data_IF_408274736108
#
_entry.id   IF_408274736108
#
_cell.length_a   1.000
_cell.length_b   1.000
_cell.length_c   1.000
_cell.angle_alpha   90.00
_cell.angle_beta   90.00
_cell.angle_gamma   90.00
#
_symmetry.space_group_name_H-M   'P 1'
#
loop_
_entity.id
_entity.type
_entity.pdbx_description
1 polymer ?
#
# COMPACT_ATOMS: atom_id res chain seq x y z
N UNK A 1 1.38 12.33 9.73
CA UNK A 1 1.67 11.30 8.92
C UNK A 1 2.20 11.69 7.37
N UNK A 2 3.21 11.12 7.24
CA UNK A 2 4.22 11.24 5.75
C UNK A 2 4.30 10.18 5.22
N UNK A 3 4.44 10.19 3.67
CA UNK A 3 4.71 8.55 2.74
C UNK A 3 5.25 9.24 1.64
N UNK A 4 5.81 8.22 1.32
CA UNK A 4 6.69 8.91 -0.33
C UNK A 4 6.61 7.62 -1.31
N UNK A 5 7.16 7.83 -2.85
CA UNK A 5 7.00 7.16 -3.34
C UNK A 5 8.32 7.27 -4.50
N UNK A 6 8.86 6.42 -5.45
CA UNK A 6 9.39 7.04 -6.41
C UNK A 6 9.01 7.75 -7.26
N UNK A 7 9.93 8.54 -8.08
CA UNK A 7 8.32 9.10 -9.00
C UNK A 7 7.93 8.37 -10.39
N UNK A 8 8.86 7.17 -10.56
CA UNK A 8 8.26 6.13 -11.25
C UNK A 8 7.30 5.41 -10.93
N UNK A 9 7.28 4.82 -10.01
CA UNK A 9 6.12 4.38 -8.75
C UNK A 9 4.58 5.05 -8.89
N UNK A 10 4.63 6.48 -8.61
CA UNK A 10 3.40 7.38 -8.98
C UNK A 10 3.40 7.80 -10.54
N UNK A 11 3.96 7.22 -11.26
CA UNK A 11 3.89 7.74 -12.80
C UNK A 11 3.14 6.42 -13.20
N UNK A 12 3.06 4.93 -12.65
CA UNK A 12 2.31 4.07 -13.02
C UNK A 12 0.78 4.18 -13.36
N UNK A 13 0.78 3.48 -13.95
CA UNK A 13 -0.86 3.54 -14.14
C UNK A 13 -1.84 2.94 -13.07
N UNK A 14 -1.28 1.97 -12.03
CA UNK A 14 -1.79 1.38 -10.91
C UNK A 14 -2.16 2.73 -9.46
N UNK A 15 -0.96 2.76 -9.88
CA UNK A 15 -0.73 4.59 -8.93
C UNK A 15 -2.17 5.47 -9.16
N UNK A 16 -2.79 5.65 -7.89
CA UNK A 16 -3.72 7.07 -8.23
C UNK A 16 -4.36 7.20 -6.45
N UNK A 17 -4.95 8.67 -6.78
CA UNK A 17 -5.56 9.16 -5.52
C UNK A 17 -7.11 8.95 -5.74
N UNK A 18 -7.74 8.38 -5.13
CA UNK A 18 -8.62 8.03 -4.60
C UNK A 18 -9.60 9.08 -3.95
N UNK A 19 -11.04 9.75 -4.66
CA UNK A 19 -11.69 10.22 -3.56
C UNK A 19 -13.38 9.68 -3.21
N UNK A 20 -13.63 8.50 -3.84
CA UNK A 20 -14.92 7.78 -3.48
C UNK A 20 -14.51 6.48 -3.32
N UNK A 21 -15.54 5.88 -3.19
CA UNK A 21 -15.64 3.94 -3.27
C UNK A 21 -17.32 3.56 -2.96
N UNK A 22 -17.08 2.30 -3.62
CA UNK A 22 -18.64 2.13 -4.02
C UNK A 22 -19.54 3.07 -4.39
N UNK A 23 -19.30 4.15 -5.33
CA UNK A 23 -19.87 5.17 -5.93
C UNK A 23 -20.35 6.09 -5.05
N UNK A 24 -19.75 6.42 -4.03
CA UNK A 24 -20.22 7.32 -2.72
C UNK A 24 -18.46 8.29 -2.89
N UNK A 25 -18.75 9.51 -2.23
CA UNK A 25 -17.36 10.25 -1.71
C UNK A 25 -17.04 8.80 -0.76
N UNK A 26 -15.40 9.34 -0.17
CA UNK A 26 -15.01 8.55 0.99
C UNK A 26 -15.01 8.77 1.83
N UNK A 27 -15.72 7.88 2.56
CA UNK A 27 -16.15 8.35 4.27
C UNK A 27 -14.84 8.80 4.87
N UNK A 28 -14.79 9.24 5.66
CA UNK A 28 -13.69 10.13 7.02
C UNK A 28 -12.51 8.32 7.50
N UNK A 29 -13.26 7.40 8.11
CA UNK A 29 -12.44 6.43 7.82
C UNK A 29 -11.67 5.99 7.02
N UNK A 30 -11.44 5.90 5.97
CA UNK A 30 -11.06 5.71 4.48
C UNK A 30 -10.15 6.66 4.07
N UNK A 31 -9.53 7.96 4.85
CA UNK A 31 -8.90 8.64 4.40
C UNK A 31 -9.67 10.16 3.14
N UNK A 32 -10.75 10.55 3.60
CA UNK A 32 -11.37 11.10 2.68
C UNK A 32 -10.86 13.10 3.13
N UNK A 33 -10.73 13.59 2.28
CA UNK A 33 -11.44 13.83 0.94
C UNK A 33 -10.55 12.62 -0.20
N UNK A 34 -9.23 12.85 -0.29
CA UNK A 34 -8.58 11.77 -1.11
C UNK A 34 -7.64 11.06 -0.39
N UNK A 35 -7.09 10.03 -1.03
CA UNK A 35 -6.17 8.71 -0.62
C UNK A 35 -5.38 8.65 -1.78
N UNK A 36 -3.88 8.30 -1.12
CA UNK A 36 -3.42 7.56 -1.79
C UNK A 36 -3.52 5.66 -2.12
N UNK A 37 -3.86 5.15 -3.36
CA UNK A 37 -3.91 3.97 -3.67
C UNK A 37 -3.03 3.21 -4.97
N UNK A 38 -2.00 2.27 -3.84
CA UNK A 38 -0.39 1.58 -4.69
C UNK A 38 -0.99 0.26 -4.53
N UNK A 39 -1.77 -0.59 -5.69
CA UNK A 39 -2.49 -1.40 -5.13
C UNK A 39 -1.19 -3.08 -4.66
N UNK A 40 0.17 -2.56 -5.35
CA UNK A 40 1.23 -3.52 -5.41
C UNK A 40 1.65 -3.48 -4.38
N UNK A 41 1.54 -2.16 -3.41
CA UNK A 41 2.13 -2.33 -2.10
C UNK A 41 1.25 -2.70 -0.79
N UNK A 42 2.25 -2.92 0.64
CA UNK A 42 1.52 -2.99 1.81
C UNK A 42 0.37 -1.82 2.08
N UNK A 43 -0.48 -1.66 2.93
CA UNK A 43 -1.23 -0.58 2.78
C UNK A 43 -0.75 0.34 3.93
N UNK A 44 -0.32 0.39 4.33
CA UNK A 44 0.36 1.56 5.13
C UNK A 44 1.07 2.37 3.93
N UNK A 45 1.57 2.11 2.65
CA UNK A 45 1.89 2.89 1.28
C UNK A 45 0.65 4.02 0.97
N UNK A 46 -0.26 3.53 1.06
CA UNK A 46 -1.77 4.33 0.93
C UNK A 46 -2.42 5.46 2.02
N UNK A 47 -1.33 6.68 2.06
CA UNK A 47 -1.36 7.93 2.60
C UNK A 47 -3.30 8.49 2.50
N UNK A 48 -3.43 8.68 3.88
CA UNK A 48 -5.34 9.13 3.85
C UNK A 48 -4.92 10.74 4.10
N UNK A 49 -6.04 10.97 3.77
CA UNK A 49 -6.50 12.90 3.86
C UNK A 49 -5.34 13.63 3.60
N UNK A 50 -4.38 13.58 2.17
CA UNK A 50 -3.72 14.10 1.75
C UNK A 50 -3.81 15.49 1.85
N UNK A 51 -3.17 16.22 2.25
CA UNK A 51 -3.25 17.72 2.18
C UNK A 51 -1.92 18.51 1.63
N UNK A 52 -0.95 17.65 0.80
CA UNK A 52 0.50 18.36 0.63
C UNK A 52 1.07 17.24 -0.62
N UNK A 53 1.65 17.14 -1.66
CA UNK A 53 2.38 16.42 -2.55
C UNK A 53 3.90 17.65 -3.26
N UNK A 54 4.80 16.76 -3.01
CA UNK A 54 5.94 17.17 -3.45
C UNK A 54 6.77 17.07 -3.84
N UNK A 55 7.36 17.00 -4.57
CA UNK A 55 8.62 16.83 -5.43
C UNK A 55 10.03 17.26 -4.75
N UNK A 56 10.53 15.65 -4.46
CA UNK A 56 11.88 16.38 -3.80
C UNK A 56 13.21 15.18 -4.60
N UNK A 57 14.09 16.29 -4.34
CA UNK A 57 15.12 14.94 -5.47
C UNK A 57 15.97 14.24 -4.76
N UNK A 58 15.51 13.91 -2.97
CA UNK A 58 16.40 12.85 -2.76
C UNK A 58 15.23 12.28 -1.93
N UNK A 59 15.04 10.90 -1.61
CA UNK A 59 14.55 10.06 -0.55
C UNK A 59 14.41 10.23 0.64
N UNK A 60 13.12 10.86 0.53
CA UNK A 60 12.66 11.48 2.04
C UNK A 60 12.25 10.25 3.20
N UNK A 61 12.33 10.26 4.22
CA UNK A 61 11.63 9.72 5.06
C UNK A 61 10.05 9.11 5.41
N UNK A 62 9.81 7.89 5.68
CA UNK A 62 8.81 8.00 5.72
C UNK A 62 8.31 7.35 7.27
N UNK A 63 7.07 7.74 7.20
CA UNK A 63 6.17 7.59 9.02
C UNK A 63 6.61 6.00 9.23
N UNK A 64 6.37 4.80 8.70
CA UNK A 64 6.65 3.78 9.41
C UNK A 64 8.15 3.45 9.23
N UNK A 65 8.68 3.61 8.76
CA UNK A 65 10.57 3.20 8.61
C UNK A 65 10.73 4.15 8.89
N UNK A 66 10.63 5.19 9.46
CA UNK A 66 11.31 5.88 10.97
C UNK A 66 10.71 5.49 11.80
N UNK A 67 9.81 4.93 12.05
CA UNK A 67 9.31 4.47 13.51
C UNK A 67 10.19 2.92 13.54
N UNK A 68 10.20 2.12 13.17
CA UNK A 68 10.72 1.28 13.19
C UNK A 68 11.21 0.49 11.74
N UNK A 69 12.64 0.74 11.06
CA UNK A 69 12.93 0.46 9.69
C UNK A 69 13.49 -0.96 9.62
N UNK A 70 13.44 -2.00 10.48
CA UNK A 70 13.46 -3.39 10.69
C UNK A 70 12.70 -3.67 10.43
N UNK A 71 11.06 -3.31 10.77
CA UNK A 71 9.67 -3.62 10.26
C UNK A 71 9.27 -3.18 8.91
N UNK A 72 9.42 -2.19 8.89
CA UNK A 72 8.77 -1.27 7.34
C UNK A 72 10.31 -1.16 6.95
N UNK A 73 10.40 -1.21 5.78
CA UNK A 73 11.30 -0.89 4.62
C UNK A 73 10.70 0.00 3.67
N UNK A 74 11.48 0.81 2.75
CA UNK A 74 10.71 2.15 2.08
C UNK A 74 9.75 1.57 0.66
N UNK A 75 10.34 0.82 0.13
CA UNK A 75 9.52 0.34 -0.90
C UNK A 75 8.29 -0.37 -0.76
N UNK A 76 8.29 -1.23 0.11
CA UNK A 76 7.09 -1.95 0.47
C UNK A 76 6.39 -2.81 -0.09
N UNK A 77 6.98 -3.50 -1.13
CA UNK A 77 6.01 -4.20 -2.41
C UNK A 77 5.71 -5.36 -1.41
N UNK A 78 4.75 -5.59 -1.54
CA UNK A 78 3.86 -6.88 -1.39
C UNK A 78 4.29 -8.75 -2.01
N UNK A 79 5.27 -9.35 -0.82
CA UNK A 79 6.31 -10.21 -1.27
C UNK A 79 6.08 -11.28 -0.18
N UNK A 80 5.34 -12.36 -0.68
CA UNK A 80 5.00 -13.74 0.18
C UNK A 80 6.31 -14.11 0.79
N UNK A 81 7.40 -14.01 0.15
CA UNK A 81 8.82 -14.79 0.68
C UNK A 81 9.53 -13.66 1.18
N UNK A 82 8.91 -12.37 1.38
CA UNK A 82 9.99 -11.49 2.77
C UNK A 82 9.03 -11.47 3.98
N UNK A 83 9.15 -12.58 4.95
CA UNK A 83 8.34 -12.31 5.92
C UNK A 83 8.44 -10.80 6.65
N UNK A 84 7.68 -10.64 7.80
CA UNK A 84 7.91 -9.24 8.56
C UNK A 84 8.37 -10.07 9.68
N UNK A 85 9.31 -9.67 10.43
CA UNK A 85 9.63 -10.03 11.53
C UNK A 85 9.56 -10.52 12.61
N UNK A 86 7.92 -10.27 12.59
CA UNK A 86 7.06 -10.99 13.65
C UNK A 86 5.90 -12.18 13.00
N UNK A 87 5.84 -12.08 11.49
CA UNK A 87 4.81 -13.13 11.06
C UNK A 87 5.26 -12.82 9.40
N UNK A 88 4.90 -14.54 9.18
CA UNK A 88 5.06 -14.91 7.93
C UNK A 88 3.86 -13.77 7.05
N UNK A 89 4.26 -13.59 5.62
CA UNK A 89 3.78 -13.13 4.94
C UNK A 89 3.26 -14.13 3.14
N UNK A 90 3.56 -15.40 4.08
CA UNK A 90 3.11 -15.91 2.45
C UNK A 90 1.39 -16.58 2.61
N UNK A 91 1.05 -16.15 3.94
CA UNK A 91 -0.63 -16.39 3.39
C UNK A 91 -1.12 -14.73 4.20
N UNK A 92 -2.33 -14.56 3.53
CA UNK A 92 -3.30 -13.62 3.75
C UNK A 92 -4.28 -14.03 4.51
N UNK A 93 -5.16 -12.77 5.25
CA UNK A 93 -6.71 -12.95 5.47
C UNK A 93 -7.19 -12.24 4.89
N UNK A 94 -8.22 -12.72 3.65
CA UNK A 94 -8.89 -12.31 2.76
C UNK A 94 -10.30 -12.11 3.44
N UNK A 95 -10.59 -10.90 3.54
CA UNK A 95 -12.29 -10.22 4.39
C UNK A 95 -12.95 -10.87 3.52
N UNK A 96 -13.95 -11.55 4.22
CA UNK A 96 -15.06 -12.26 3.66
C UNK A 96 -16.74 -11.77 3.62
N UNK A 97 -17.41 -11.69 2.66
CA UNK A 97 -18.71 -10.64 2.56
C UNK A 97 -19.73 -11.17 4.10
N UNK A 98 -19.44 -11.86 4.85
CA UNK A 98 -20.45 -13.01 5.76
C UNK A 98 -20.94 -11.85 6.47
N UNK A 99 -21.79 -12.24 7.11
CA UNK A 99 -22.78 -11.77 7.93
C UNK A 99 -21.97 -10.97 9.32
N UNK A 100 -20.62 -11.48 9.27
CA UNK A 100 -19.87 -11.07 10.65
C UNK A 100 -18.33 -11.11 10.47
N UNK A 101 -17.88 -10.25 11.39
CA UNK A 101 -16.28 -10.08 10.79
C UNK A 101 -15.34 -11.37 10.26
N UNK A 102 -15.37 -12.19 9.36
CA UNK A 102 -14.92 -13.64 8.92
C UNK A 102 -14.14 -13.26 7.97
N UNK A 103 -13.10 -14.39 8.34
CA UNK A 103 -11.92 -14.00 6.79
C UNK A 103 -11.25 -15.38 6.74
N UNK A 104 -10.76 -15.83 5.36
CA UNK A 104 -10.74 -16.78 5.28
C UNK A 104 -9.24 -16.52 5.10
N UNK A 105 -8.08 -17.79 5.20
CA UNK A 105 -7.12 -17.75 4.47
C UNK A 105 -6.66 -18.05 3.00
N UNK A 106 -5.56 -17.57 1.91
CA UNK A 106 -5.38 -17.70 1.04
C UNK A 106 -3.69 -17.21 1.15
N UNK A 107 -2.75 -17.99 -0.10
CA UNK A 107 -1.51 -17.44 -0.37
C UNK A 107 -1.51 -15.93 -0.82
N UNK A 108 -0.94 -15.47 -0.36
CA UNK A 108 -0.28 -13.71 -0.65
C UNK A 108 0.22 -13.68 -1.74
N UNK A 109 0.29 -12.86 -3.06
CA UNK A 109 0.09 -12.98 -4.14
C UNK A 109 1.59 -11.82 -4.03
N UNK A 110 2.94 -12.49 -5.05
CA UNK A 110 4.08 -11.51 -5.42
C UNK A 110 2.91 -10.02 -6.19
N UNK A 111 3.74 -8.82 -5.44
CA UNK A 111 3.09 -7.77 -6.00
C UNK A 111 1.27 -7.45 -5.62
N UNK A 112 1.04 -8.53 -5.02
CA UNK A 112 -0.31 -8.66 -5.20
C UNK A 112 -1.29 -8.78 -6.06
N UNK A 113 -0.85 -9.77 -6.76
CA UNK A 113 -1.33 -10.45 -7.88
C UNK A 113 -0.43 -8.95 -9.36
N UNK A 114 -0.07 -7.84 -9.28
CA UNK A 114 0.19 -7.02 -10.60
C UNK A 114 1.55 -7.19 -10.78
N UNK A 115 2.07 -8.37 -10.85
CA UNK A 115 3.49 -8.49 -10.90
C UNK A 115 3.79 -8.52 -12.47
N UNK A 116 2.71 -8.59 -13.53
CA UNK A 116 2.96 -8.59 -15.33
C UNK A 116 3.18 -6.62 -15.42
N UNK A 117 2.49 -5.63 -14.65
CA UNK A 117 2.27 -4.78 -14.46
C UNK A 117 3.63 -3.43 -13.77
N UNK A 118 3.83 -4.17 -12.66
CA UNK A 118 4.80 -3.19 -11.94
C UNK A 118 6.02 -4.02 -11.96
N UNK A 119 6.43 -5.44 -12.09
CA UNK A 119 7.85 -6.07 -12.31
C UNK A 119 8.98 -5.03 -12.74
N UNK A 120 8.63 -4.52 -13.96
CA UNK A 120 9.51 -3.78 -14.47
C UNK A 120 10.36 -2.66 -14.12
N UNK A 121 9.39 -2.20 -12.60
CA UNK A 121 10.03 -0.96 -11.83
C UNK A 121 10.87 -1.51 -10.87
N UNK A 122 11.11 -2.56 -10.76
CA UNK A 122 11.94 -2.89 -9.90
C UNK A 122 13.21 -4.16 -10.41
N UNK A 123 13.66 -3.90 -11.75
CA UNK A 123 14.34 -5.15 -12.67
C UNK A 123 15.61 -4.47 -12.61
#
# INVERSE_FOLDING_TARGET
YTESLRVEEMANELAFFAIGIYGHLLPKQHGAPIRMVVPWKYGFKGAKSIVKVEFLANQPATYWNTINSYEYDFEANVNPNKPHPRWSQATEKFISSGPNLSWDKRPTLLYNGYGEYVGQLYS
#
